data_IF_673468770020
#
_entry.id   IF_673468770020
#
_cell.length_a   1.000
_cell.length_b   1.000
_cell.length_c   1.000
_cell.angle_alpha   90.00
_cell.angle_beta   90.00
_cell.angle_gamma   90.00
#
_symmetry.space_group_name_H-M   'P 1'
#
loop_
_entity.id
_entity.type
_entity.pdbx_description
1 polymer ?
#
# COMPACT_ATOMS: atom_id res chain seq x y z
N UNK A 1 17.66 -9.69 -2.41
CA UNK A 1 16.46 -9.19 -1.81
C UNK A 1 16.47 -9.19 -0.98
N UNK A 2 16.01 -8.42 0.20
CA UNK A 2 16.28 -7.54 1.35
C UNK A 2 15.08 -8.81 3.14
N UNK A 3 16.02 -8.65 3.78
CA UNK A 3 15.45 -9.77 4.47
C UNK A 3 13.31 -9.24 4.70
N UNK A 4 13.72 -8.17 5.21
CA UNK A 4 12.33 -7.97 5.77
C UNK A 4 11.22 -7.88 4.58
N UNK A 5 11.56 -7.92 2.93
CA UNK A 5 10.94 -8.13 2.14
C UNK A 5 10.64 -9.60 1.58
N UNK A 6 11.71 -10.25 1.97
CA UNK A 6 11.25 -11.66 2.30
C UNK A 6 10.60 -12.49 3.32
N UNK A 7 10.16 -11.46 4.48
CA UNK A 7 9.81 -12.00 5.48
C UNK A 7 8.25 -11.40 5.02
N UNK A 8 8.12 -10.29 4.35
CA UNK A 8 6.97 -10.07 4.00
C UNK A 8 6.32 -10.97 3.13
N UNK A 9 6.59 -11.36 1.83
CA UNK A 9 6.24 -11.79 0.81
C UNK A 9 5.86 -13.49 1.26
N UNK A 10 6.63 -13.93 2.32
CA UNK A 10 6.02 -15.05 3.22
C UNK A 10 4.99 -15.04 4.19
N UNK A 11 4.87 -14.01 4.59
CA UNK A 11 3.64 -13.91 5.43
C UNK A 11 2.51 -13.60 4.86
N UNK A 12 2.52 -12.56 3.58
CA UNK A 12 1.47 -12.55 2.70
C UNK A 12 0.88 -13.99 1.73
N UNK A 13 2.51 -14.58 1.46
CA UNK A 13 1.58 -16.19 1.06
C UNK A 13 1.30 -17.22 1.78
N UNK A 14 1.41 -16.94 2.98
CA UNK A 14 0.58 -17.97 4.05
C UNK A 14 -0.90 -17.78 4.11
N UNK A 15 -1.06 -16.12 4.24
CA UNK A 15 -2.29 -15.86 4.72
C UNK A 15 -3.14 -16.07 3.77
N UNK A 16 -2.69 -15.98 2.16
CA UNK A 16 -3.37 -16.53 1.08
C UNK A 16 -3.90 -17.60 1.06
N UNK A 17 -2.88 -18.51 1.57
CA UNK A 17 -2.93 -20.14 1.68
C UNK A 17 -4.20 -20.54 2.38
N UNK A 18 -4.43 -19.38 3.36
CA UNK A 18 -5.63 -20.35 4.40
C UNK A 18 -7.00 -20.02 3.91
N UNK A 19 -6.62 -19.20 2.91
CA UNK A 19 -8.24 -18.93 1.84
C UNK A 19 -9.13 -18.18 2.76
N UNK A 20 -8.85 -18.09 3.87
CA UNK A 20 -10.53 -17.21 4.16
C UNK A 20 -9.88 -15.26 4.53
N UNK A 21 -8.88 -15.22 3.87
CA UNK A 21 -8.04 -13.90 4.03
C UNK A 21 -8.83 -13.03 3.94
N UNK A 22 -9.09 -11.60 3.88
CA UNK A 22 -9.60 -10.51 3.78
C UNK A 22 -8.78 -9.37 3.13
N UNK A 23 -8.93 -8.12 2.69
CA UNK A 23 -7.71 -6.57 2.24
C UNK A 23 -7.35 -6.88 3.76
N UNK A 24 -7.71 -6.29 5.08
CA UNK A 24 -7.14 -6.34 6.17
C UNK A 24 -6.43 -7.24 6.68
N UNK A 25 -6.60 -8.74 6.52
CA UNK A 25 -5.74 -9.31 6.75
C UNK A 25 -3.88 -9.89 6.52
N UNK A 26 -4.04 -8.82 5.54
CA UNK A 26 -2.39 -8.54 4.92
C UNK A 26 -1.58 -7.52 5.84
N UNK A 27 -2.71 -6.30 6.52
CA UNK A 27 -2.15 -4.61 7.01
C UNK A 27 -1.56 -5.77 7.66
N UNK A 28 -1.16 -6.33 8.87
CA UNK A 28 0.03 -6.58 9.85
C UNK A 28 1.10 -7.22 9.09
N UNK A 29 1.19 -6.92 8.08
CA UNK A 29 2.55 -8.05 7.21
C UNK A 29 3.08 -6.51 6.83
N UNK A 30 2.14 -5.96 5.75
CA UNK A 30 2.51 -5.01 5.10
C UNK A 30 2.98 -3.70 6.40
N UNK A 31 2.38 -3.15 7.27
CA UNK A 31 2.77 -2.40 8.64
C UNK A 31 4.07 -2.49 8.60
N UNK A 32 4.71 -3.75 8.89
CA UNK A 32 5.63 -4.30 9.13
C UNK A 32 7.02 -4.08 8.35
N UNK A 33 6.72 -4.48 7.11
CA UNK A 33 7.63 -4.20 5.93
C UNK A 33 7.70 -2.68 6.19
N UNK A 34 6.33 -1.35 5.93
CA UNK A 34 6.89 -0.56 5.86
C UNK A 34 7.66 0.51 6.91
N UNK A 35 7.75 -0.08 8.02
CA UNK A 35 8.14 0.44 9.16
C UNK A 35 9.54 0.07 9.00
N UNK A 36 9.73 -1.30 8.58
CA UNK A 36 11.62 -1.44 8.19
C UNK A 36 12.36 -0.84 7.66
N UNK A 37 11.57 0.09 6.71
CA UNK A 37 12.42 1.19 5.60
C UNK A 37 13.46 2.11 6.38
N UNK A 38 13.31 1.94 7.40
CA UNK A 38 14.11 3.22 8.42
C UNK A 38 13.61 3.47 9.42
N UNK A 39 14.45 4.12 10.20
CA UNK A 39 14.58 4.09 12.02
C UNK A 39 13.65 5.37 11.76
N UNK A 40 12.38 5.61 12.88
CA UNK A 40 11.46 6.10 12.86
C UNK A 40 10.00 6.63 12.08
N UNK A 41 10.33 5.23 11.35
CA UNK A 41 9.19 5.15 10.11
C UNK A 41 7.91 4.38 11.11
N UNK A 42 6.45 5.13 10.98
CA UNK A 42 5.45 4.41 11.58
C UNK A 42 4.48 4.29 10.64
N UNK A 43 3.93 3.49 10.27
CA UNK A 43 2.56 3.61 10.05
C UNK A 43 1.19 3.17 10.35
N UNK A 44 0.41 3.89 10.49
CA UNK A 44 -1.02 4.01 11.11
C UNK A 44 -1.77 3.15 10.15
N UNK A 45 -2.01 2.25 10.57
CA UNK A 45 -3.70 1.55 9.55
C UNK A 45 -5.08 2.28 10.69
N UNK A 46 -5.71 2.39 9.60
CA UNK A 46 -7.09 2.66 9.79
C UNK A 46 -7.07 4.01 10.60
N UNK A 47 -5.87 5.00 10.27
CA UNK A 47 -5.94 6.54 10.90
C UNK A 47 -7.15 7.66 10.62
N UNK A 48 -7.33 8.02 12.05
CA UNK A 48 -8.37 9.33 11.88
C UNK A 48 -9.01 9.98 10.57
N UNK A 49 -10.02 10.23 10.03
CA UNK A 49 -10.07 10.67 8.96
C UNK A 49 -9.24 11.94 8.63
N UNK A 50 -8.97 12.43 7.60
CA UNK A 50 -8.31 13.44 7.25
C UNK A 50 -9.06 14.61 6.29
N UNK A 51 -9.08 15.75 5.91
CA UNK A 51 -9.97 16.62 5.11
C UNK A 51 -10.72 15.97 3.86
N UNK A 52 -9.31 14.91 3.01
CA UNK A 52 -9.96 14.66 1.93
C UNK A 52 -10.57 12.85 1.87
N UNK A 53 -10.57 12.34 2.90
CA UNK A 53 -10.88 11.12 3.49
C UNK A 53 -10.37 10.18 4.70
N UNK A 54 -10.62 8.95 4.35
CA UNK A 54 -9.62 8.24 5.67
C UNK A 54 -8.43 7.41 4.47
N UNK A 55 -7.49 7.39 4.29
CA UNK A 55 -6.61 6.31 3.10
C UNK A 55 -6.19 5.18 4.64
N UNK A 56 -6.08 3.97 3.99
CA UNK A 56 -5.67 2.63 4.96
C UNK A 56 -4.39 3.23 5.74
N UNK A 57 -3.67 3.51 5.07
CA UNK A 57 -2.43 4.22 6.16
C UNK A 57 -1.91 5.34 6.38
N UNK A 58 -1.29 6.16 6.94
CA UNK A 58 -0.67 7.26 6.94
C UNK A 58 0.79 6.77 7.27
N UNK A 59 1.88 7.25 7.00
CA UNK A 59 3.00 6.66 7.29
C UNK A 59 3.77 7.85 7.90
N UNK A 60 3.91 8.48 8.77
CA UNK A 60 4.76 9.62 9.27
C UNK A 60 6.39 9.18 9.64
N UNK A 61 6.86 10.09 9.81
CA UNK A 61 8.48 10.25 10.56
C UNK A 61 8.18 11.33 11.63
N UNK A 62 8.54 10.98 13.27
CA UNK A 62 7.78 11.27 14.38
C UNK A 62 6.17 11.85 14.10
N UNK A 63 6.11 13.62 14.52
CA UNK A 63 5.08 13.98 13.97
C UNK A 63 4.66 14.52 12.57
N UNK A 64 5.33 14.00 11.71
CA UNK A 64 4.98 14.66 10.05
C UNK A 64 4.81 13.50 9.03
N UNK A 65 3.69 13.09 8.88
CA UNK A 65 2.95 12.77 7.56
C UNK A 65 4.05 12.81 6.28
N UNK A 66 5.00 11.66 6.09
CA UNK A 66 5.50 11.76 4.67
C UNK A 66 5.01 10.96 3.63
N UNK A 67 3.73 10.01 3.91
CA UNK A 67 3.02 9.47 2.98
C UNK A 67 1.83 8.81 3.24
N UNK A 68 0.94 8.50 2.50
CA UNK A 68 -0.33 7.53 2.62
C UNK A 68 -0.60 6.45 2.02
N UNK A 69 -0.96 5.38 1.84
CA UNK A 69 -1.32 4.20 1.06
C UNK A 69 -2.85 3.89 1.16
N UNK A 70 -3.59 3.36 0.26
CA UNK A 70 -4.67 2.83 -0.03
C UNK A 70 -4.01 0.98 -0.28
N UNK A 71 -4.77 0.11 0.16
CA UNK A 71 -5.26 -1.29 0.10
C UNK A 71 -6.00 -1.27 -1.01
N UNK A 72 -6.33 -2.52 -1.54
CA UNK A 72 -7.22 -3.65 -2.28
C UNK A 72 -6.72 -5.29 -1.72
N UNK A 73 -8.13 -6.00 -1.68
CA UNK A 73 -7.55 -7.20 -2.20
C UNK A 73 -6.90 -7.49 -3.37
N UNK A 74 -5.91 -8.91 -3.08
CA UNK A 74 -5.07 -9.14 -3.77
C UNK A 74 -5.85 -9.75 -5.21
N UNK A 75 -5.40 -9.39 -6.39
CA UNK A 75 -6.07 -9.41 -7.37
C UNK A 75 -6.82 -8.67 -8.28
N UNK A 76 -7.14 -7.63 -7.20
CA UNK A 76 -7.79 -6.09 -7.98
C UNK A 76 -7.27 -5.81 -8.82
N UNK A 77 -8.25 -5.65 -10.07
CA UNK A 77 -7.16 -4.53 -11.22
C UNK A 77 -7.12 -3.00 -10.25
N UNK A 78 -6.15 -2.83 -10.49
CA UNK A 78 -5.89 -1.27 -9.81
C UNK A 78 -5.71 -0.56 -10.84
N UNK A 79 -6.13 -0.74 -12.48
CA UNK A 79 -6.40 0.05 -13.26
C UNK A 79 -7.67 0.74 -13.18
N UNK A 80 -8.61 -0.30 -13.09
CA UNK A 80 -9.88 0.23 -12.67
C UNK A 80 -10.17 1.14 -11.77
N UNK A 81 -9.14 0.95 -9.89
CA UNK A 81 -9.53 1.91 -9.09
C UNK A 81 -9.06 3.04 -9.41
N UNK A 82 -7.76 3.42 -10.21
CA UNK A 82 -7.52 5.07 -10.46
C UNK A 82 -8.74 5.55 -11.17
N UNK A 83 -9.02 5.05 -11.71
CA UNK A 83 -10.45 5.56 -12.68
C UNK A 83 -11.59 6.05 -11.62
N UNK A 84 -11.55 5.59 -10.71
CA UNK A 84 -13.08 5.88 -9.51
C UNK A 84 -12.65 7.48 -9.07
N UNK A 85 -14.24 8.02 -8.91
CA UNK A 85 -13.89 9.10 -8.38
C UNK A 85 -13.04 9.19 -6.83
N UNK A 86 -12.89 8.42 -6.25
CA UNK A 86 -12.83 8.01 -4.42
C UNK A 86 -11.24 8.50 -4.95
N UNK A 87 -10.77 7.52 -5.65
CA UNK A 87 -9.46 7.43 -5.75
C UNK A 87 -8.68 8.80 -6.73
N UNK A 88 -9.47 9.55 -6.98
CA UNK A 88 -9.07 10.84 -7.81
C UNK A 88 -9.33 11.92 -7.22
N UNK A 89 -10.21 11.73 -5.63
CA UNK A 89 -10.16 12.92 -4.66
C UNK A 89 -8.66 12.67 -3.79
N UNK A 90 -8.09 11.72 -4.08
CA UNK A 90 -6.95 11.18 -2.81
C UNK A 90 -6.12 11.64 -4.23
N UNK A 91 -5.39 11.48 -5.55
CA UNK A 91 -4.75 12.26 -5.91
C UNK A 91 -4.46 13.75 -5.73
N UNK A 92 -5.81 14.67 -5.80
CA UNK A 92 -5.86 15.65 -5.56
C UNK A 92 -5.15 16.47 -4.52
N UNK A 93 -5.25 15.66 -3.34
CA UNK A 93 -5.27 16.27 -2.19
C UNK A 93 -4.17 15.97 -1.31
N UNK A 94 -3.62 14.23 -1.97
CA UNK A 94 -2.30 13.77 -1.28
C UNK A 94 -1.31 13.50 -1.84
N UNK A 95 -0.29 14.40 -1.22
CA UNK A 95 1.23 14.77 -2.70
C UNK A 95 1.53 13.07 -2.68
N UNK A 96 1.55 12.43 -1.71
CA UNK A 96 2.39 11.32 -1.68
C UNK A 96 1.76 10.08 -1.76
N UNK A 97 1.14 9.22 -2.53
CA UNK A 97 0.43 8.09 -2.37
C UNK A 97 1.05 6.93 -3.35
N UNK A 98 0.54 5.70 -2.07
CA UNK A 98 0.63 4.53 -2.78
C UNK A 98 -0.55 3.70 -3.42
N UNK A 99 -1.07 3.45 -4.34
CA UNK A 99 -1.94 2.43 -4.51
C UNK A 99 -1.62 0.65 -4.70
N UNK A 100 -2.12 0.07 -3.91
CA UNK A 100 -1.42 -1.35 -3.73
C UNK A 100 -2.58 -2.42 -3.48
N UNK A 101 -2.21 -3.54 -4.23
CA UNK A 101 -3.22 -4.97 -4.19
C UNK A 101 -2.38 -5.96 -3.06
N UNK A 102 -1.04 -5.30 -1.83
CA UNK A 102 -0.53 -6.36 -1.68
C UNK A 102 1.07 -6.67 -2.16
N UNK A 103 0.89 -6.58 -3.97
CA UNK A 103 1.74 -7.63 -4.87
C UNK A 103 2.24 -6.53 -5.71
N UNK A 104 1.57 -5.74 -6.24
CA UNK A 104 1.67 -4.36 -6.70
C UNK A 104 1.61 -3.02 -6.23
N UNK A 105 2.75 -2.22 -6.53
CA UNK A 105 3.00 -1.14 -5.76
C UNK A 105 2.67 -0.25 -7.21
N UNK A 106 2.08 0.91 -6.89
CA UNK A 106 2.11 2.07 -7.52
C UNK A 106 2.21 3.38 -7.00
N UNK A 107 3.52 3.91 -7.59
CA UNK A 107 3.48 4.99 -6.52
C UNK A 107 3.12 6.48 -7.28
N UNK A 108 2.14 7.38 -6.44
CA UNK A 108 1.94 8.77 -7.14
C UNK A 108 2.61 10.10 -6.47
N UNK A 109 3.21 11.13 -7.14
CA UNK A 109 3.79 11.85 -6.39
C UNK A 109 3.01 12.78 -6.90
N UNK A 110 2.63 14.23 -6.50
CA UNK A 110 1.67 15.27 -6.66
C UNK A 110 0.59 14.94 -7.70
N UNK A 111 -0.01 14.07 -8.03
CA UNK A 111 -1.46 13.45 -8.57
C UNK A 111 -0.49 12.31 -9.65
N UNK A 112 0.64 12.91 -10.14
CA UNK A 112 1.43 12.42 -10.97
C UNK A 112 1.84 11.01 -11.00
N UNK A 113 2.19 9.49 -11.94
CA UNK A 113 3.05 8.33 -11.45
C UNK A 113 4.36 8.73 -11.72
N UNK A 114 5.06 9.23 -11.35
CA UNK A 114 6.54 9.03 -11.74
C UNK A 114 7.28 7.66 -12.17
N UNK A 115 6.80 6.85 -11.72
CA UNK A 115 7.26 5.59 -12.46
C UNK A 115 5.96 4.20 -11.98
N UNK A 116 6.08 3.45 -12.90
CA UNK A 116 5.44 2.07 -12.76
C UNK A 116 6.62 1.12 -12.60
N UNK A 117 6.51 0.27 -11.19
CA UNK A 117 6.73 -0.84 -10.76
C UNK A 117 6.29 -1.96 -11.39
N UNK A 118 6.05 -2.68 -12.70
CA UNK A 118 5.98 -3.79 -12.45
C UNK A 118 6.15 -5.41 -11.92
N UNK A 119 5.48 -5.81 -11.90
CA UNK A 119 5.85 -7.04 -11.00
C UNK A 119 6.81 -8.09 -11.45
N UNK A 120 7.36 -8.66 -10.97
CA UNK A 120 8.54 -9.74 -11.51
C UNK A 120 7.92 -11.08 -11.03
N UNK A 121 6.75 -11.11 -11.46
CA UNK A 121 5.37 -12.12 -10.93
C UNK A 121 4.64 -13.02 -11.81
N UNK A 122 4.73 -11.75 -13.10
CA UNK A 122 4.21 -12.00 -14.68
C UNK A 122 4.50 -13.01 -15.76
N UNK A 123 5.35 -14.05 -15.13
CA UNK A 123 5.43 -15.00 -16.07
C UNK A 123 5.58 -16.78 -15.14
N UNK A 124 4.34 -16.68 -15.00
CA UNK A 124 4.09 -18.44 -15.31
C UNK A 124 2.71 -18.88 -15.31
N UNK A 125 2.41 -18.52 -16.70
CA UNK A 125 1.35 -19.39 -17.40
C UNK A 125 2.13 -20.15 -18.92
#
# INVERSE_FOLDING_TARGET
>A
MNRAVRQYLRDVERTLAAGNATEHSYRPAFKALVESFGTGIEATNEPKRVACGAPDFIVQRGQAPIGYIECKDIGVPLNEIEKTGQFKRYLDSLQNLILTDYLEFRYFLDGERPCSVLNAFRHQR
#
